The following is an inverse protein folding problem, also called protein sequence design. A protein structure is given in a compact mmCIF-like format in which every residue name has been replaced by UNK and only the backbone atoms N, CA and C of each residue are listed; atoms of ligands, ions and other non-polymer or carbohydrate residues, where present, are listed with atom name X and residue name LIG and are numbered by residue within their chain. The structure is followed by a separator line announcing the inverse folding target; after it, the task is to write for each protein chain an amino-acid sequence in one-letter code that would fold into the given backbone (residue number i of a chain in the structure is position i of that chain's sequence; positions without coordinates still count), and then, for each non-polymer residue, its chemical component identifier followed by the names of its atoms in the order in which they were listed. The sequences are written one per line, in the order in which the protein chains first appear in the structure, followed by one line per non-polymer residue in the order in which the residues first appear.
data_IF_904518775123
#
_entry.id   IF_904518775123
#
_cell.length_a   1.000
_cell.length_b   1.000
_cell.length_c   1.000
_cell.angle_alpha   90.00
_cell.angle_beta   90.00
_cell.angle_gamma   90.00
#
_symmetry.space_group_name_H-M   'P 1'
#
loop_
_entity.id
_entity.type
_entity.pdbx_description
1 polymer ?
#
# COMPACT_ATOMS: atom_id res chain seq x y z
N UNK A 1 24.66 5.26 38.70
CA UNK A 1 23.93 6.17 37.61
C UNK A 1 23.64 5.51 36.18
N UNK A 2 22.48 4.34 36.14
CA UNK A 2 21.77 3.41 36.08
C UNK A 2 21.05 4.01 34.62
N UNK A 3 22.04 3.73 33.12
CA UNK A 3 21.33 4.06 32.21
C UNK A 3 19.87 3.59 31.79
N UNK A 4 18.83 3.92 31.80
CA UNK A 4 17.33 3.58 31.10
C UNK A 4 17.54 3.08 29.66
N UNK A 5 17.80 1.76 29.60
CA UNK A 5 17.60 1.47 28.21
C UNK A 5 16.42 2.00 27.59
N UNK A 6 16.23 2.75 26.59
CA UNK A 6 15.16 3.94 25.79
C UNK A 6 14.86 2.31 25.03
N UNK A 7 13.42 1.55 25.46
CA UNK A 7 13.33 0.19 24.35
C UNK A 7 12.42 1.01 23.53
N UNK A 8 13.07 1.46 22.39
CA UNK A 8 12.16 1.95 21.40
C UNK A 8 11.41 0.57 20.70
N UNK A 9 10.41 0.40 20.14
CA UNK A 9 9.30 -0.23 19.64
C UNK A 9 9.80 0.51 18.71
N UNK A 10 10.00 -0.49 17.51
CA UNK A 10 9.73 -0.14 15.98
C UNK A 10 8.46 -0.96 15.52
N UNK A 11 7.77 -0.02 15.70
CA UNK A 11 6.30 0.24 14.58
C UNK A 11 6.52 -0.43 13.58
N UNK A 12 7.56 -0.16 13.28
CA UNK A 12 7.66 -0.65 11.40
C UNK A 12 8.15 -2.05 11.45
N UNK A 13 8.67 -2.44 12.46
CA UNK A 13 8.44 -4.23 12.92
C UNK A 13 7.51 -4.80 12.55
N UNK A 14 6.58 -3.89 13.32
CA UNK A 14 5.32 -5.03 14.18
C UNK A 14 4.29 -4.52 12.54
N UNK A 15 4.06 -3.79 11.89
CA UNK A 15 3.44 -3.52 10.75
C UNK A 15 3.66 -4.61 9.12
N UNK A 16 4.81 -4.96 9.56
CA UNK A 16 4.65 -6.12 8.75
C UNK A 16 4.76 -7.37 9.13
N UNK A 17 4.68 -7.56 10.39
CA UNK A 17 3.52 -9.05 10.87
C UNK A 17 2.15 -8.86 11.10
N UNK A 18 1.04 -7.73 10.59
CA UNK A 18 0.30 -7.58 11.11
C UNK A 18 -0.63 -8.10 10.21
N UNK A 19 -1.31 -8.61 10.93
CA UNK A 19 -3.23 -9.20 10.26
C UNK A 19 -3.94 -8.06 9.26
N UNK A 20 -2.89 -7.04 9.15
CA UNK A 20 -3.84 -6.65 8.15
C UNK A 20 -2.77 -6.53 6.73
N UNK A 21 -1.43 -7.10 6.42
CA UNK A 21 -1.21 -7.52 5.89
C UNK A 21 -1.42 -8.84 5.39
N UNK A 22 -1.67 -9.30 6.36
CA UNK A 22 -2.20 -11.05 5.63
C UNK A 22 -3.51 -11.02 5.16
N UNK A 23 -4.57 -10.53 5.67
CA UNK A 23 -5.97 -10.27 4.74
C UNK A 23 -5.57 -9.36 3.58
N UNK A 24 -4.11 -8.41 3.38
CA UNK A 24 -4.50 -7.98 1.55
C UNK A 24 -3.54 -8.87 1.00
N UNK A 25 -2.90 -10.04 1.43
CA UNK A 25 -1.99 -11.03 0.40
C UNK A 25 -2.96 -11.78 0.01
N UNK A 26 -3.83 -12.39 0.99
CA UNK A 26 -5.01 -13.24 0.55
C UNK A 26 -6.09 -12.64 -0.21
N UNK A 27 -6.17 -10.85 -0.08
CA UNK A 27 -7.20 -10.51 -0.67
C UNK A 27 -6.61 -10.35 -2.53
N UNK A 28 -5.59 -9.93 -2.65
CA UNK A 28 -4.36 -9.73 -3.81
C UNK A 28 -4.43 -10.82 -4.20
N UNK A 29 -3.68 -12.28 -3.74
CA UNK A 29 -3.62 -13.53 -4.78
C UNK A 29 -5.20 -13.96 -4.86
N UNK A 30 -6.23 -13.66 -4.43
CA UNK A 30 -7.50 -14.12 -4.27
C UNK A 30 -7.86 -13.23 -5.87
N UNK A 31 -7.59 -12.04 -5.91
CA UNK A 31 -8.15 -10.98 -6.83
C UNK A 31 -7.02 -11.15 -8.14
N UNK A 32 -6.22 -11.76 -7.93
CA UNK A 32 -5.27 -12.20 -9.39
C UNK A 32 -6.05 -13.60 -10.06
N UNK A 33 -6.18 -14.43 -9.03
CA UNK A 33 -6.81 -15.88 -9.40
C UNK A 33 -7.97 -15.52 -10.33
N UNK A 34 -8.95 -15.12 -9.62
CA UNK A 34 -10.11 -14.61 -10.32
C UNK A 34 -10.06 -13.77 -11.15
N UNK A 35 -9.27 -12.72 -11.28
CA UNK A 35 -9.04 -12.25 -12.42
C UNK A 35 -8.37 -12.99 -13.54
N UNK A 36 -7.42 -14.32 -13.74
CA UNK A 36 -7.04 -15.00 -14.08
C UNK A 36 -8.14 -16.03 -15.09
N UNK A 37 -9.18 -16.48 -13.81
CA UNK A 37 -10.31 -16.96 -14.61
C UNK A 37 -11.21 -16.37 -15.44
N UNK A 38 -11.49 -15.13 -14.77
CA UNK A 38 -12.41 -14.65 -15.37
C UNK A 38 -12.03 -14.11 -17.38
N UNK A 39 -10.94 -13.44 -17.83
CA UNK A 39 -10.34 -13.34 -18.59
C UNK A 39 -9.74 -14.37 -19.56
N UNK A 40 -9.88 -15.80 -18.97
CA UNK A 40 -9.62 -17.27 -20.06
C UNK A 40 -10.87 -17.45 -19.64
N UNK A 41 -11.93 -17.01 -19.08
CA UNK A 41 -13.52 -17.92 -19.61
C UNK A 41 -14.42 -17.22 -19.66
N UNK A 42 -15.45 -16.17 -18.73
CA UNK A 42 -16.47 -15.69 -19.18
C UNK A 42 -16.27 -14.26 -20.15
N UNK A 43 -14.88 -13.90 -19.58
CA UNK A 43 -14.19 -12.89 -20.19
C UNK A 43 -14.01 -12.32 -21.57
N UNK A 44 -13.85 -13.68 -22.41
CA UNK A 44 -13.31 -13.52 -23.76
C UNK A 44 -14.38 -14.11 -24.47
N UNK A 45 -15.78 -14.79 -23.80
CA UNK A 45 -17.10 -14.64 -24.41
C UNK A 45 -17.85 -13.55 -24.13
N UNK A 46 -17.69 -12.83 -22.84
CA UNK A 46 -17.97 -11.24 -23.36
C UNK A 46 -17.44 -10.12 -24.41
N UNK A 47 -16.49 -10.61 -24.38
CA UNK A 47 -15.59 -9.65 -25.15
C UNK A 47 -15.82 -9.11 -26.73
N UNK A 48 -16.54 -10.85 -27.21
CA UNK A 48 -16.52 -11.32 -28.67
C UNK A 48 -17.88 -10.49 -29.20
N UNK A 49 -19.00 -10.15 -28.09
CA UNK A 49 -20.48 -9.58 -28.71
C UNK A 49 -20.58 -7.91 -27.91
N UNK A 50 -19.24 -7.37 -27.77
CA UNK A 50 -19.29 -5.90 -27.21
C UNK A 50 -19.27 -4.98 -28.56
N UNK A 51 -20.10 -4.26 -28.46
CA UNK A 51 -19.26 -2.78 -29.85
C UNK A 51 -17.92 -2.24 -29.99
N UNK A 52 -17.70 -2.36 -30.61
CA UNK A 52 -16.10 -2.15 -31.45
C UNK A 52 -15.82 -1.20 -30.58
N UNK A 53 -16.39 -0.30 -29.79
CA UNK A 53 -15.94 1.07 -28.93
C UNK A 53 -15.39 0.18 -27.85
N UNK A 54 -16.11 -0.75 -27.34
CA UNK A 54 -16.22 -1.17 -25.51
C UNK A 54 -15.26 -2.74 -25.89
N UNK A 55 -15.35 -2.78 -27.53
CA UNK A 55 -14.29 -4.08 -27.30
C UNK A 55 -12.44 -3.24 -27.39
N UNK A 56 -12.07 -2.50 -27.76
CA UNK A 56 -11.14 -1.84 -27.78
C UNK A 56 -10.64 -1.12 -26.72
N UNK A 57 -11.79 -0.66 -25.71
CA UNK A 57 -11.32 -0.22 -24.42
C UNK A 57 -11.38 -1.50 -23.28
N UNK A 58 -12.12 -2.69 -24.12
CA UNK A 58 -12.21 -3.80 -22.70
C UNK A 58 -10.40 -4.17 -23.37
N UNK A 59 -10.28 -4.27 -24.17
CA UNK A 59 -8.61 -4.81 -24.79
C UNK A 59 -7.49 -4.24 -23.86
N UNK A 60 -7.73 -2.94 -23.97
CA UNK A 60 -6.97 -1.78 -22.87
C UNK A 60 -7.02 -1.69 -21.58
N UNK A 61 -8.46 -1.80 -20.97
CA UNK A 61 -8.23 -2.37 -19.72
C UNK A 61 -8.02 -3.35 -18.55
N UNK A 62 -8.04 -4.81 -20.36
CA UNK A 62 -7.62 -5.78 -19.69
C UNK A 62 -6.25 -6.27 -19.42
N UNK A 63 -5.48 -5.56 -20.07
CA UNK A 63 -3.65 -5.71 -19.93
C UNK A 63 -3.87 -4.25 -18.83
N UNK A 64 -4.46 -2.90 -18.45
CA UNK A 64 -4.08 -2.43 -17.19
C UNK A 64 -4.34 -3.35 -16.64
N UNK A 65 -5.39 -3.79 -16.25
CA UNK A 65 -5.56 -4.74 -14.67
C UNK A 65 -4.99 -5.40 -14.55
N UNK A 66 -4.34 -6.31 -15.60
CA UNK A 66 -3.12 -7.49 -15.21
C UNK A 66 -1.92 -6.91 -14.97
N UNK A 67 -1.53 -5.52 -15.63
CA UNK A 67 0.06 -4.96 -15.42
C UNK A 67 -0.49 -4.26 -13.66
N UNK A 68 -1.38 -4.01 -13.27
CA UNK A 68 -1.63 -3.53 -11.96
C UNK A 68 -1.54 -4.55 -10.81
N UNK A 69 -2.27 -5.87 -11.19
CA UNK A 69 -2.48 -6.42 -10.57
C UNK A 69 -0.94 -7.08 -10.40
N UNK A 70 -0.04 -7.57 -11.03
CA UNK A 70 1.10 -7.92 -11.30
C UNK A 70 2.14 -7.06 -10.14
N UNK A 71 1.92 -6.01 -10.83
CA UNK A 71 2.85 -4.93 -9.58
C UNK A 71 2.35 -5.21 -8.35
N UNK A 72 1.39 -4.95 -7.82
CA UNK A 72 0.51 -5.47 -6.36
C UNK A 72 0.86 -6.63 -5.94
N UNK A 73 1.08 -7.65 -6.91
CA UNK A 73 1.46 -9.33 -6.18
C UNK A 73 2.87 -9.18 -6.05
N UNK A 74 3.61 -8.72 -6.94
CA UNK A 74 5.34 -8.70 -6.77
C UNK A 74 5.05 -7.47 -5.52
N UNK A 75 4.74 -6.90 -5.28
CA UNK A 75 4.94 -6.09 -4.12
C UNK A 75 4.24 -6.61 -2.50
N UNK A 76 3.30 -7.56 -2.33
CA UNK A 76 2.99 -8.24 -1.60
C UNK A 76 3.81 -9.82 -1.20
N UNK A 77 4.66 -9.86 -2.51
CA UNK A 77 5.65 -11.14 -2.34
C UNK A 77 6.64 -10.61 -1.86
N UNK A 78 7.07 -9.57 -2.12
CA UNK A 78 8.39 -8.83 -1.60
C UNK A 78 8.12 -8.80 -0.13
N UNK A 79 6.83 -8.48 0.12
CA UNK A 79 7.18 -7.78 1.25
C UNK A 79 6.49 -9.21 2.64
N UNK A 80 6.01 -10.22 2.17
CA UNK A 80 6.20 -12.09 2.68
C UNK A 80 7.51 -12.10 2.38
N UNK A 81 8.32 -11.98 1.92
CA UNK A 81 10.20 -12.40 1.74
C UNK A 81 10.39 -11.77 3.32
N UNK A 82 10.04 -10.55 3.50
CA UNK A 82 10.99 -9.68 4.67
C UNK A 82 10.06 -9.99 5.91
N UNK A 83 8.67 -10.62 5.87
CA UNK A 83 8.37 -10.89 6.94
C UNK A 83 8.71 -12.51 7.71
N UNK A 84 9.12 -13.15 6.43
CA UNK A 84 9.19 -14.69 6.79
C UNK A 84 11.00 -14.28 6.82
N UNK A 85 11.63 -13.43 7.17
CA UNK A 85 13.31 -13.46 7.20
C UNK A 85 14.08 -13.81 6.41
N UNK A 86 13.33 -14.00 4.77
CA UNK A 86 13.89 -14.34 3.76
C UNK A 86 15.45 -13.20 2.45
N UNK A 87 14.40 -11.99 2.99
CA UNK A 87 15.14 -11.00 2.62
C UNK A 87 15.43 -9.79 3.74
N UNK A 88 16.32 -9.21 3.75
CA UNK A 88 16.81 -8.06 4.37
C UNK A 88 16.14 -6.53 4.04
N UNK A 89 15.83 -5.71 4.93
CA UNK A 89 15.02 -4.57 4.50
C UNK A 89 15.90 -3.66 3.48
N UNK A 90 16.81 -3.44 3.47
CA UNK A 90 18.22 -2.77 2.58
C UNK A 90 18.02 -3.79 0.78
N UNK A 91 18.02 -5.26 1.21
CA UNK A 91 17.68 -5.74 -0.34
C UNK A 91 16.09 -5.48 -0.74
N UNK A 92 14.93 -5.22 0.29
CA UNK A 92 13.57 -5.57 -0.02
C UNK A 92 13.64 -3.76 -0.82
N UNK A 93 14.19 -2.97 -0.35
CA UNK A 93 14.39 -1.20 -0.88
C UNK A 93 14.70 -1.05 -2.28
N UNK A 94 15.58 -1.82 -2.72
CA UNK A 94 16.66 -2.02 -3.78
C UNK A 94 15.11 -2.96 -4.93
N UNK A 95 15.19 -3.82 -4.17
CA UNK A 95 14.02 -4.35 -5.17
C UNK A 95 12.53 -3.76 -5.47
N UNK A 96 12.44 -3.10 -4.84
CA UNK A 96 10.95 -2.07 -4.59
C UNK A 96 11.11 -1.12 -5.48
N UNK A 97 12.56 -0.52 -5.98
CA UNK A 97 11.78 0.72 -6.97
C UNK A 97 12.09 -0.19 -8.48
N UNK A 98 11.36 -0.77 -9.15
CA UNK A 98 11.54 -1.91 -9.47
C UNK A 98 9.67 -1.73 -9.88
N UNK A 99 9.11 -1.97 -9.10
CA UNK A 99 7.35 -2.10 -8.32
C UNK A 99 6.55 -0.58 -8.45
N UNK A 100 5.64 -0.32 -8.99
CA UNK A 100 5.01 0.93 -9.32
C UNK A 100 3.35 0.74 -9.20
N UNK A 101 3.47 1.12 -7.67
CA UNK A 101 1.96 1.62 -7.29
C UNK A 101 1.48 2.33 -7.62
N UNK A 102 1.40 3.55 -8.37
CA UNK A 102 0.94 4.48 -8.15
C UNK A 102 0.78 5.51 -9.60
N UNK A 103 0.95 4.16 -10.58
CA UNK A 103 0.76 4.54 -12.08
C UNK A 103 -0.66 4.24 -13.04
N UNK A 104 -2.22 3.68 -12.64
CA UNK A 104 -2.85 3.08 -13.41
C UNK A 104 -4.01 3.62 -12.68
N UNK A 105 -4.81 4.98 -13.68
CA UNK A 105 -5.59 5.43 -13.51
C UNK A 105 -6.55 4.91 -14.35
N UNK A 106 -7.64 4.97 -14.38
CA UNK A 106 -9.00 4.17 -14.91
C UNK A 106 -9.93 5.53 -15.29
N UNK A 107 -10.15 5.73 -16.75
CA UNK A 107 -11.24 6.19 -17.08
C UNK A 107 -12.51 5.92 -17.41
N UNK A 108 -13.67 6.40 -16.20
CA UNK A 108 -14.68 5.82 -16.22
C UNK A 108 -16.16 6.61 -16.84
N UNK A 109 -15.10 7.61 -17.72
CA UNK A 109 -15.98 8.37 -18.70
C UNK A 109 -16.01 8.13 -19.79
N UNK A 110 -15.00 7.07 -20.27
CA UNK A 110 -14.43 6.99 -21.12
C UNK A 110 -15.15 6.17 -22.69
N UNK A 111 -15.73 6.84 -23.57
CA UNK A 111 -16.41 5.97 -24.30
C UNK A 111 -16.37 4.69 -24.42
N UNK A 112 -17.62 4.25 -24.04
CA UNK A 112 -17.93 2.41 -24.26
C UNK A 112 -17.55 1.81 -23.15
N UNK A 113 -17.32 2.74 -22.02
CA UNK A 113 -16.85 1.81 -20.25
C UNK A 113 -18.74 1.66 -20.09
N UNK A 114 -19.62 2.28 -20.22
CA UNK A 114 -21.06 1.44 -19.77
C UNK A 114 -21.22 0.35 -20.19
N UNK A 115 -20.68 0.11 -21.65
CA UNK A 115 -21.24 -1.10 -22.32
C UNK A 115 -20.35 -2.38 -21.98
N UNK A 116 -19.19 -1.85 -21.18
CA UNK A 116 -18.45 -2.96 -20.89
C UNK A 116 -18.97 -4.14 -19.74
N UNK A 117 -18.60 -5.29 -19.54
CA UNK A 117 -19.39 -6.14 -18.69
C UNK A 117 -18.99 -5.99 -16.87
N UNK A 118 -20.30 -5.89 -16.31
CA UNK A 118 -20.57 -5.15 -14.95
C UNK A 118 -19.08 -6.21 -13.81
N UNK A 119 -19.22 -7.55 -14.22
CA UNK A 119 -18.08 -8.19 -13.61
C UNK A 119 -16.94 -8.03 -14.08
N UNK A 120 -16.47 -7.57 -15.06
CA UNK A 120 -15.25 -6.91 -15.41
C UNK A 120 -14.68 -5.64 -15.23
N UNK A 121 -15.85 -4.59 -15.38
CA UNK A 121 -15.73 -3.42 -14.22
C UNK A 121 -15.67 -3.74 -12.29
N UNK A 122 -16.42 -4.61 -11.72
CA UNK A 122 -16.23 -5.00 -10.78
C UNK A 122 -14.86 -5.32 -10.23
N UNK A 123 -13.86 -6.15 -11.41
CA UNK A 123 -12.36 -6.55 -10.87
C UNK A 123 -11.68 -5.39 -11.11
N UNK A 124 -12.09 -4.28 -11.97
CA UNK A 124 -11.08 -3.07 -11.54
C UNK A 124 -11.47 -2.44 -10.64
N UNK A 125 -12.71 -1.96 -10.50
CA UNK A 125 -12.49 -1.49 -8.79
C UNK A 125 -12.20 -1.97 -7.45
N UNK A 126 -12.44 -3.09 -7.33
CA UNK A 126 -11.58 -4.49 -6.53
C UNK A 126 -10.10 -4.08 -6.70
N UNK A 127 -9.46 -4.01 -7.57
CA UNK A 127 -7.83 -3.88 -7.73
C UNK A 127 -7.63 -2.24 -7.58
N UNK A 128 -8.30 -1.16 -8.22
CA UNK A 128 -7.98 -0.20 -7.42
C UNK A 128 -8.11 0.32 -6.17
N UNK A 129 -9.32 -0.34 -5.31
CA UNK A 129 -9.68 -0.35 -3.83
C UNK A 129 -8.42 -1.15 -3.03
N UNK A 130 -7.81 -2.16 -3.79
CA UNK A 130 -6.66 -3.04 -3.40
C UNK A 130 -5.48 -2.33 -3.30
N UNK A 131 -5.14 -1.74 -4.60
CA UNK A 131 -3.90 -0.74 -4.74
C UNK A 131 -4.04 0.29 -3.49
N UNK A 132 -4.97 1.01 -3.47
CA UNK A 132 -4.57 2.19 -2.53
C UNK A 132 -4.42 2.21 -1.35
N UNK A 133 -5.03 0.63 -0.51
CA UNK A 133 -4.95 0.10 0.79
C UNK A 133 -3.46 -0.19 0.38
N UNK A 134 -2.87 -1.19 -0.66
CA UNK A 134 -1.42 -1.56 -0.53
C UNK A 134 -0.48 -0.22 -0.47
N UNK A 135 -0.73 0.87 -1.50
CA UNK A 135 0.16 1.67 -1.81
C UNK A 135 -0.06 2.82 -0.29
N UNK A 136 -0.96 3.07 0.63
CA UNK A 136 -1.06 3.15 2.20
C UNK A 136 -0.43 2.72 2.42
N UNK A 137 -0.17 1.22 2.82
CA UNK A 137 1.17 0.24 3.40
C UNK A 137 1.93 0.50 3.50
N UNK A 138 2.34 0.64 2.01
CA UNK A 138 3.71 0.97 1.50
C UNK A 138 4.27 2.11 2.37
N UNK A 139 3.54 2.90 1.64
CA UNK A 139 4.27 4.57 2.48
C UNK A 139 4.41 4.44 4.15
N UNK A 140 3.20 3.63 4.88
CA UNK A 140 3.13 3.58 6.70
C UNK A 140 5.06 2.90 6.61
N UNK A 141 4.94 1.49 5.87
CA UNK A 141 6.47 0.95 6.11
C UNK A 141 7.82 1.51 5.97
N UNK A 142 7.50 2.17 4.80
CA UNK A 142 8.83 2.92 4.45
C UNK A 142 9.21 4.10 4.23
N UNK A 143 7.94 5.32 4.69
CA UNK A 143 7.87 6.52 4.87
C UNK A 143 9.44 6.46 5.88
N UNK A 144 10.36 7.21 5.72
CA UNK A 144 11.16 7.62 6.48
C UNK A 144 10.90 8.29 7.39
N UNK A 145 10.98 7.91 8.85
CA UNK A 145 10.42 8.77 10.11
C UNK A 145 11.28 10.13 9.74
N UNK A 146 10.21 11.17 9.44
CA UNK A 146 10.80 12.46 9.79
C UNK A 146 10.64 12.22 10.92
N UNK A 147 12.20 12.30 11.86
CA UNK A 147 12.03 12.42 13.36
C UNK A 147 10.83 13.16 13.62
N UNK A 148 10.14 12.56 14.31
CA UNK A 148 9.42 13.62 15.23
C UNK A 148 10.08 14.44 15.68
N UNK A 149 10.26 15.84 15.45
CA UNK A 149 10.77 16.53 15.84
C UNK A 149 10.42 16.85 17.27
N UNK A 150 10.59 15.75 18.03
CA UNK A 150 10.09 15.96 19.46
C UNK A 150 10.61 17.28 19.69
N UNK A 151 9.43 18.57 19.96
CA UNK A 151 9.92 19.57 20.54
C UNK A 151 10.87 19.25 21.92
N UNK A 152 11.62 20.00 21.72
CA UNK A 152 13.00 19.91 22.65
C UNK A 152 12.19 20.67 23.95
N UNK A 153 11.41 19.48 24.25
CA UNK A 153 11.04 19.69 25.98
C UNK A 153 10.96 19.53 27.10
N UNK A 154 12.76 18.44 26.87
CA UNK A 154 13.63 18.43 27.94
C UNK A 154 13.31 20.30 28.87
N UNK A 155 13.46 21.28 28.12
CA UNK A 155 13.52 22.52 28.44
C UNK A 155 12.47 23.20 29.22
N UNK A 156 11.67 23.12 28.51
CA UNK A 156 10.06 23.28 29.00
C UNK A 156 9.95 23.33 30.59
N UNK A 157 9.79 22.47 30.94
CA UNK A 157 9.74 21.30 32.38
C UNK A 157 10.90 22.19 33.52
N UNK A 158 12.02 22.52 32.76
CA UNK A 158 13.17 22.69 33.48
C UNK A 158 13.05 24.20 33.33
N UNK A 159 12.21 24.84 32.13
CA UNK A 159 12.93 26.08 32.44
C UNK A 159 11.81 27.12 33.58
N UNK A 160 10.08 25.74 33.19
CA UNK A 160 9.37 26.14 34.64
C UNK A 160 9.70 25.91 35.65
N UNK A 161 10.29 25.30 36.11
CA UNK A 161 10.97 25.15 37.32
C UNK A 161 12.18 26.20 37.99
N UNK A 162 13.03 26.68 37.15
CA UNK A 162 13.82 27.38 37.02
C UNK A 162 13.03 29.25 37.66
N UNK A 163 11.88 29.11 36.88
CA UNK A 163 11.16 30.66 37.08
C UNK A 163 10.07 30.44 38.01
N UNK A 164 9.79 29.45 38.50
CA UNK A 164 9.30 29.05 40.07
C UNK A 164 10.64 29.11 41.23
N UNK A 165 11.58 28.74 41.04
CA UNK A 165 12.69 29.21 41.66
C UNK A 165 13.01 30.34 41.92
N UNK A 166 12.78 31.14 40.78
CA UNK A 166 13.09 32.62 41.15
C UNK A 166 12.03 33.36 41.87
N UNK A 167 11.15 32.88 41.39
CA UNK A 167 9.65 33.52 42.07
C UNK A 167 9.46 33.48 43.50
N UNK A 168 10.09 32.24 44.15
CA UNK A 168 9.98 31.93 45.84
C UNK A 168 11.58 32.01 46.37
N UNK A 169 13.06 32.10 45.92
CA UNK A 169 13.84 32.75 46.05
C UNK A 169 14.13 34.15 46.39
N UNK A 170 13.40 34.82 46.34
CA UNK A 170 13.08 36.41 46.70
C UNK A 170 12.43 36.68 48.26
N UNK A 171 12.76 36.07 49.35
CA UNK A 171 12.13 35.90 50.71
C UNK A 171 13.23 35.94 51.47
#
# INVERSE_FOLDING_TARGET
MSEQVLNTISFAGRAAASNQFKALYTEGMTLVEETASYLDGAGRTASKVLPRMASVLYAAESMRLTTRLMQMASWLLLQRAVNNGEMTRDQVLSEKNKVRLDSFNVDRNAPGWNDLPESFRDLIERSLRLQNRIALLDREIYRPSEATKVPDNENSVQAQLNLLRTAFSIN
#
